data_IF_898333078547
#
_entry.id   IF_898333078547
#
_cell.length_a   1.000
_cell.length_b   1.000
_cell.length_c   1.000
_cell.angle_alpha   90.00
_cell.angle_beta   90.00
_cell.angle_gamma   90.00
#
_symmetry.space_group_name_H-M   'P 1'
#
loop_
_entity.id
_entity.type
_entity.pdbx_description
1 polymer ?
#
# COMPACT_ATOMS: atom_id res chain seq x y z
N UNK A 1 17.60 4.45 -12.15
CA UNK A 1 18.81 3.38 -11.68
C UNK A 1 19.12 2.95 -13.35
N UNK A 2 20.69 2.97 -13.43
CA UNK A 2 21.12 2.26 -14.34
C UNK A 2 20.75 1.11 -14.74
N UNK A 3 20.40 0.45 -15.53
CA UNK A 3 20.44 -1.10 -15.51
C UNK A 3 21.15 -2.22 -14.90
N UNK A 4 22.58 -1.91 -15.46
CA UNK A 4 23.51 -2.82 -14.60
C UNK A 4 23.73 -2.31 -13.04
N UNK A 5 23.55 -1.30 -12.57
CA UNK A 5 23.62 -1.06 -11.14
C UNK A 5 22.04 -1.22 -10.28
N UNK A 6 21.13 -2.07 -11.14
CA UNK A 6 19.95 -2.67 -10.76
C UNK A 6 20.06 -3.94 -10.60
N UNK A 7 20.75 -4.58 -11.61
CA UNK A 7 21.26 -6.20 -11.77
C UNK A 7 22.19 -6.37 -10.45
N UNK A 8 23.10 -5.81 -9.93
CA UNK A 8 23.84 -6.00 -8.66
C UNK A 8 23.19 -5.94 -7.36
N UNK A 9 22.35 -5.03 -7.57
CA UNK A 9 21.44 -5.01 -6.36
C UNK A 9 20.08 -6.18 -6.25
N UNK A 10 20.28 -6.36 -7.27
CA UNK A 10 18.78 -7.81 -7.05
C UNK A 10 18.88 -9.10 -6.30
N UNK A 11 20.24 -9.18 -6.35
CA UNK A 11 20.30 -10.02 -4.88
C UNK A 11 20.13 -9.68 -3.76
N UNK A 12 20.90 -8.89 -3.15
CA UNK A 12 20.10 -8.12 -2.12
C UNK A 12 18.75 -7.20 -1.64
N UNK A 13 17.99 -6.88 -2.71
CA UNK A 13 16.84 -6.88 -2.79
C UNK A 13 16.01 -8.09 -2.60
N UNK A 14 16.27 -9.06 -3.16
CA UNK A 14 15.74 -10.12 -3.00
C UNK A 14 15.77 -10.74 -1.59
N UNK A 15 17.14 -10.81 -0.87
CA UNK A 15 16.84 -11.65 0.80
C UNK A 15 16.16 -10.13 0.80
N UNK A 16 16.42 -9.16 0.72
CA UNK A 16 15.27 -8.07 1.66
C UNK A 16 13.79 -8.47 1.42
N UNK A 17 13.61 -8.91 0.81
CA UNK A 17 11.57 -9.08 0.23
C UNK A 17 11.36 -10.63 0.90
N UNK A 18 12.63 -11.57 0.25
CA UNK A 18 11.96 -13.01 1.23
C UNK A 18 12.12 -12.82 2.28
N UNK A 19 12.90 -12.37 3.38
CA UNK A 19 13.15 -11.88 4.73
C UNK A 19 11.57 -11.49 5.35
N UNK A 20 11.04 -10.27 4.47
CA UNK A 20 9.82 -9.74 5.03
C UNK A 20 9.01 -10.93 4.78
N UNK A 21 8.68 -11.14 3.38
CA UNK A 21 7.50 -12.11 3.22
C UNK A 21 7.34 -13.33 4.11
N UNK A 22 8.62 -14.09 4.38
CA UNK A 22 8.54 -15.06 5.48
C UNK A 22 8.15 -14.85 6.72
N UNK A 23 8.01 -13.66 7.38
CA UNK A 23 7.81 -13.16 8.32
C UNK A 23 6.11 -12.87 8.40
N UNK A 24 5.86 -12.56 7.11
CA UNK A 24 3.85 -12.56 7.09
C UNK A 24 3.42 -13.77 6.66
N UNK A 25 4.26 -14.84 5.76
CA UNK A 25 3.34 -16.30 4.74
C UNK A 25 3.72 -17.10 5.76
N UNK A 26 4.84 -17.04 6.25
CA UNK A 26 5.77 -18.37 6.73
C UNK A 26 5.29 -19.49 6.02
N UNK A 27 6.07 -19.53 4.52
CA UNK A 27 5.97 -20.33 3.30
C UNK A 27 6.99 -20.18 2.39
N UNK A 28 7.84 -20.47 2.33
CA UNK A 28 8.94 -20.51 1.38
C UNK A 28 8.17 -20.23 0.03
N UNK A 29 7.54 -21.02 -0.49
CA UNK A 29 7.36 -20.89 -1.83
C UNK A 29 6.33 -19.85 -2.39
N UNK A 30 5.21 -19.27 -1.42
CA UNK A 30 4.67 -17.44 -1.38
C UNK A 30 5.44 -16.67 -1.10
N UNK A 31 6.45 -16.92 -0.57
CA UNK A 31 7.75 -15.54 0.10
C UNK A 31 8.77 -15.59 -1.63
N UNK A 32 9.44 -16.82 -2.47
CA UNK A 32 9.69 -16.88 -3.37
C UNK A 32 8.79 -16.11 -4.66
N UNK A 33 7.34 -16.36 -4.69
CA UNK A 33 6.37 -15.55 -5.73
C UNK A 33 6.69 -14.10 -5.26
N UNK A 34 6.77 -13.81 -3.93
CA UNK A 34 6.04 -12.51 -3.57
C UNK A 34 7.63 -11.96 -3.83
N UNK A 35 8.86 -11.98 -3.78
CA UNK A 35 10.29 -11.57 -4.66
C UNK A 35 9.98 -11.67 -5.98
N UNK A 36 8.80 -12.54 -6.77
CA UNK A 36 9.82 -12.20 -8.25
C UNK A 36 8.90 -11.45 -8.25
N UNK A 37 7.56 -11.30 -7.94
CA UNK A 37 6.60 -10.07 -7.91
C UNK A 37 7.21 -8.64 -7.76
N UNK A 38 8.05 -8.84 -6.82
CA UNK A 38 8.24 -7.13 -6.14
C UNK A 38 9.59 -6.90 -7.34
N UNK A 39 10.25 -7.63 -7.75
CA UNK A 39 11.44 -7.87 -8.58
C UNK A 39 11.19 -7.57 -9.94
N UNK A 40 10.42 -8.08 -10.56
CA UNK A 40 9.67 -7.41 -11.94
C UNK A 40 8.89 -6.19 -11.94
N UNK A 41 8.67 -5.43 -10.98
CA UNK A 41 7.51 -4.19 -10.84
C UNK A 41 9.16 -3.36 -10.79
N UNK A 42 9.74 -3.68 -9.45
CA UNK A 42 11.00 -2.39 -9.62
C UNK A 42 11.52 -2.92 -11.15
N UNK A 43 11.72 -3.75 -12.19
CA UNK A 43 12.30 -3.79 -13.14
C UNK A 43 11.45 -2.61 -13.82
N UNK A 44 10.22 -3.11 -14.08
CA UNK A 44 9.97 -2.11 -14.90
C UNK A 44 9.87 -0.82 -14.96
N UNK A 45 10.04 -0.10 -13.87
CA UNK A 45 10.51 1.48 -13.74
C UNK A 45 11.83 1.62 -13.23
N UNK A 46 12.59 0.84 -13.57
CA UNK A 46 13.95 0.91 -12.92
C UNK A 46 14.65 2.30 -13.53
N UNK A 47 14.23 2.74 -14.81
CA UNK A 47 14.61 3.97 -15.00
C UNK A 47 14.06 5.15 -14.25
N UNK A 48 13.04 4.56 -13.60
CA UNK A 48 12.18 5.83 -12.82
C UNK A 48 12.72 5.81 -11.54
N UNK A 49 13.26 4.71 -10.59
CA UNK A 49 13.86 4.51 -9.29
C UNK A 49 15.50 5.53 -9.34
N UNK A 50 14.81 6.23 -8.39
CA UNK A 50 16.14 7.13 -7.90
C UNK A 50 17.36 5.93 -7.72
N UNK A 51 18.81 6.95 -7.85
CA UNK A 51 19.71 6.43 -7.89
C UNK A 51 20.13 5.65 -6.10
N UNK A 52 19.49 6.29 -5.87
CA UNK A 52 19.44 6.48 -4.09
C UNK A 52 19.27 4.80 -3.43
N UNK A 53 20.10 3.79 -3.59
CA UNK A 53 19.65 2.49 -2.92
C UNK A 53 19.11 2.24 -1.88
N UNK A 54 19.09 2.93 -0.75
CA UNK A 54 18.49 2.69 0.43
C UNK A 54 16.90 3.09 0.19
N UNK A 55 16.65 4.04 -0.81
CA UNK A 55 15.02 4.08 -0.72
C UNK A 55 14.53 3.25 -1.96
N UNK A 56 15.57 2.72 -2.71
CA UNK A 56 15.29 1.51 -3.15
C UNK A 56 14.76 -0.19 -2.24
N UNK A 57 15.38 -0.23 -1.31
CA UNK A 57 15.58 -1.49 -0.73
C UNK A 57 14.01 -1.23 0.33
N UNK A 58 14.20 -0.10 0.83
CA UNK A 58 12.94 1.16 1.32
C UNK A 58 11.67 0.29 0.75
N UNK A 59 11.84 0.78 -0.42
CA UNK A 59 10.31 0.55 -1.45
C UNK A 59 10.21 -0.69 -1.64
N UNK A 60 11.31 -1.51 -1.89
CA UNK A 60 10.94 -3.19 -2.03
C UNK A 60 10.09 -3.63 -0.88
N UNK A 61 10.63 -3.40 0.26
CA UNK A 61 10.21 -3.95 1.54
C UNK A 61 8.60 -3.47 2.09
N UNK A 62 8.18 -2.19 1.14
CA UNK A 62 7.15 -1.85 1.67
C UNK A 62 6.43 -2.42 0.69
N UNK A 63 6.77 -2.86 -0.75
CA UNK A 63 6.25 -3.49 -1.67
C UNK A 63 5.70 -5.42 -0.88
N UNK A 64 6.66 -5.50 -0.52
CA UNK A 64 7.06 -7.22 0.24
C UNK A 64 5.91 -7.08 1.12
N UNK A 65 5.86 -6.58 2.22
CA UNK A 65 4.62 -6.04 2.94
C UNK A 65 3.21 -6.36 2.18
N UNK A 66 3.27 -5.55 1.33
CA UNK A 66 1.89 -5.47 0.93
C UNK A 66 0.99 -6.44 0.27
N UNK A 67 2.28 -7.02 -0.99
CA UNK A 67 1.39 -8.33 -1.21
C UNK A 67 1.73 -9.28 -0.52
N UNK A 68 2.58 -9.58 0.17
CA UNK A 68 2.14 -10.49 1.66
C UNK A 68 0.97 -10.62 2.31
N UNK A 69 0.75 -8.98 2.60
CA UNK A 69 -0.63 -9.45 3.18
C UNK A 69 -1.74 -9.37 2.56
N UNK A 70 -1.65 -8.97 0.66
CA UNK A 70 -2.33 -9.70 -0.11
C UNK A 70 -2.75 -11.01 -0.77
N UNK A 71 -1.94 -11.82 -0.94
CA UNK A 71 -1.28 -13.04 -0.75
C UNK A 71 -2.38 -13.87 0.70
N UNK A 72 -2.20 -13.14 2.06
CA UNK A 72 -3.12 -13.89 3.22
C UNK A 72 -4.54 -13.47 3.10
N UNK A 73 -5.17 -12.17 2.83
CA UNK A 73 -6.25 -12.51 2.18
C UNK A 73 -6.81 -12.86 1.15
N UNK A 74 -6.24 -13.58 -0.03
CA UNK A 74 -6.92 -14.11 -0.90
C UNK A 74 -7.23 -15.48 -0.24
N UNK A 75 -5.89 -16.15 0.52
CA UNK A 75 -6.02 -17.40 1.33
C UNK A 75 -7.22 -17.05 2.32
N UNK A 76 -7.64 -16.15 2.77
CA UNK A 76 -8.62 -16.26 3.72
C UNK A 76 -10.03 -15.78 2.79
N UNK A 77 -10.24 -15.56 1.71
CA UNK A 77 -11.34 -15.10 1.01
C UNK A 77 -11.74 -16.77 0.51
N UNK A 78 -10.69 -18.10 0.99
CA UNK A 78 -10.95 -19.25 -0.43
C UNK A 78 -12.22 -20.03 0.31
N UNK A 79 -13.14 -20.53 -0.28
CA UNK A 79 -14.24 -21.09 -0.01
C UNK A 79 -14.76 -21.54 0.88
N UNK A 80 -13.45 -22.48 1.70
CA UNK A 80 -13.36 -23.69 2.97
C UNK A 80 -13.49 -23.04 3.90
N UNK A 81 -12.65 -21.38 4.15
CA UNK A 81 -12.85 -20.51 4.90
C UNK A 81 -13.78 -19.62 5.33
N UNK A 82 -14.88 -19.46 4.23
CA UNK A 82 -16.34 -18.78 4.68
C UNK A 82 -16.77 -19.07 5.68
N UNK A 83 -16.90 -20.07 6.21
CA UNK A 83 -17.67 -20.82 7.07
C UNK A 83 -17.10 -19.77 8.99
N UNK A 84 -16.26 -19.54 8.94
CA UNK A 84 -15.85 -18.22 9.97
C UNK A 84 -16.03 -17.15 9.86
N UNK A 85 -16.13 -16.30 9.03
CA UNK A 85 -15.74 -14.95 8.31
C UNK A 85 -16.90 -14.25 7.82
N UNK A 86 -18.09 -14.10 8.98
CA UNK A 86 -19.05 -13.31 7.87
C UNK A 86 -19.10 -11.98 7.81
N UNK A 87 -17.76 -11.39 7.31
CA UNK A 87 -18.58 -9.69 6.69
C UNK A 87 -17.04 -9.27 7.07
N UNK A 88 -16.76 -9.20 5.06
CA UNK A 88 -15.95 -7.77 4.77
C UNK A 88 -16.76 -8.09 3.18
N UNK A 89 -17.57 -7.06 3.08
CA UNK A 89 -18.44 -6.45 2.06
C UNK A 89 -17.09 -5.56 0.91
N UNK A 90 -17.04 -6.71 0.19
CA UNK A 90 -15.85 -6.60 -1.11
C UNK A 90 -16.37 -5.41 -1.95
N UNK A 91 -16.47 -3.90 -2.11
CA UNK A 91 -16.94 -3.58 -2.88
C UNK A 91 -15.88 -3.56 -4.48
N UNK A 92 -15.88 -4.61 -5.04
CA UNK A 92 -15.29 -4.37 -6.55
C UNK A 92 -15.37 -3.19 -7.27
N UNK A 93 -14.52 -2.13 -6.71
CA UNK A 93 -14.94 -0.63 -7.48
C UNK A 93 -13.67 -0.61 -8.20
N UNK A 94 -14.46 -1.21 -9.90
CA UNK A 94 -13.75 -0.98 -10.89
C UNK A 94 -13.39 0.82 -11.12
N UNK A 95 -12.20 1.18 -10.84
CA UNK A 95 -11.39 2.51 -10.83
C UNK A 95 -11.90 3.13 -12.03
N UNK A 96 -13.08 3.74 -12.10
CA UNK A 96 -13.13 4.60 -13.33
C UNK A 96 -12.68 6.23 -12.99
N UNK A 97 -11.62 6.48 -13.99
CA UNK A 97 -11.20 8.01 -13.78
C UNK A 97 -11.62 8.56 -14.40
N UNK A 98 -12.39 9.15 -14.20
CA UNK A 98 -13.31 10.50 -15.01
C UNK A 98 -13.54 10.91 -13.74
N UNK A 99 -13.18 12.38 -13.44
CA UNK A 99 -13.51 13.51 -12.65
C UNK A 99 -12.77 13.73 -11.70
N UNK A 100 -11.30 14.29 -11.80
CA UNK A 100 -10.13 14.46 -10.43
C UNK A 100 -10.51 16.13 -10.03
N UNK A 101 -11.15 16.99 -9.34
CA UNK A 101 -11.41 17.87 -8.80
C UNK A 101 -9.66 18.18 -8.12
N UNK A 102 -9.00 19.70 -8.23
CA UNK A 102 -8.06 20.12 -7.45
C UNK A 102 -7.84 20.02 -6.18
N UNK A 103 -6.50 19.44 -6.00
CA UNK A 103 -6.03 19.23 -4.98
C UNK A 103 -6.39 19.82 -3.49
N UNK A 104 -7.53 19.49 -2.63
CA UNK A 104 -7.38 19.94 -0.91
C UNK A 104 -6.02 19.03 0.12
N UNK A 105 -5.30 20.28 0.53
CA UNK A 105 -4.44 19.90 1.75
C UNK A 105 -5.22 19.87 2.99
N UNK A 106 -5.66 18.91 3.53
CA UNK A 106 -5.78 19.18 4.83
C UNK A 106 -4.65 19.37 5.77
N UNK A 107 -3.81 20.31 5.82
CA UNK A 107 -2.52 20.26 7.07
C UNK A 107 -3.12 20.63 8.59
N UNK A 108 -2.56 20.10 9.76
CA UNK A 108 -2.64 20.21 10.99
C UNK A 108 -4.10 18.86 11.09
N UNK A 109 -3.82 17.88 11.90
CA UNK A 109 -4.41 17.40 12.88
C UNK A 109 -3.42 16.25 14.00
N UNK A 110 -2.22 16.79 14.40
CA UNK A 110 -1.93 15.72 15.63
C UNK A 110 -1.98 16.81 16.88
N UNK A 111 -2.55 16.96 17.09
CA UNK A 111 -2.24 17.30 19.07
C UNK A 111 -3.90 17.24 19.47
N UNK A 112 -4.17 16.09 20.36
CA UNK A 112 -4.58 15.59 21.58
C UNK A 112 -5.02 14.27 21.45
N UNK A 113 -5.00 13.98 22.78
CA UNK A 113 -4.74 12.10 22.98
C UNK A 113 -6.42 11.99 22.27
N UNK A 114 -7.70 12.61 22.71
CA UNK A 114 -9.00 12.37 22.73
C UNK A 114 -9.13 12.47 20.65
N UNK A 115 -8.27 13.63 20.01
CA UNK A 115 -8.54 13.65 19.01
C UNK A 115 -7.60 12.59 18.13
N UNK A 116 -6.50 11.94 18.36
CA UNK A 116 -6.21 10.60 17.85
C UNK A 116 -6.82 9.31 17.91
N UNK A 117 -7.21 9.57 19.49
CA UNK A 117 -8.06 7.89 19.17
C UNK A 117 -9.52 8.43 18.26
N UNK A 118 -10.37 9.46 17.77
CA UNK A 118 -11.11 9.36 16.76
C UNK A 118 -11.07 9.41 15.62
N UNK A 119 -9.50 9.82 14.89
CA UNK A 119 -8.56 9.55 13.94
C UNK A 119 -8.54 8.27 13.96
N UNK A 120 -8.16 7.43 14.96
CA UNK A 120 -7.64 5.93 14.80
C UNK A 120 -8.99 5.31 14.31
N UNK A 121 -10.33 5.20 15.07
CA UNK A 121 -11.36 4.93 14.82
C UNK A 121 -11.88 5.12 13.27
N UNK A 122 -11.89 6.92 13.29
CA UNK A 122 -12.35 6.87 11.85
C UNK A 122 -11.48 6.40 10.56
N UNK A 123 -9.80 6.22 10.94
CA UNK A 123 -9.49 5.52 9.52
C UNK A 123 -9.56 4.00 9.60
N UNK A 124 -9.65 3.37 10.71
CA UNK A 124 -10.64 2.00 10.80
C UNK A 124 -11.89 1.66 10.47
N UNK A 125 -12.70 2.65 9.85
CA UNK A 125 -13.41 2.52 8.87
C UNK A 125 -13.57 2.75 7.01
N UNK A 126 -12.78 3.61 7.06
CA UNK A 126 -11.96 3.56 5.88
C UNK A 126 -12.21 2.41 5.15
N UNK A 127 -12.53 1.93 3.60
CA UNK A 127 -12.10 0.94 2.67
C UNK A 127 -10.27 0.66 2.68
N UNK A 128 -10.47 -0.82 2.89
CA UNK A 128 -8.85 -0.93 3.29
C UNK A 128 -7.73 -0.10 2.18
N UNK A 129 -7.67 0.13 0.52
CA UNK A 129 -7.30 0.50 -0.25
C UNK A 129 -6.99 2.04 0.20
N UNK A 130 -8.19 2.65 0.70
CA UNK A 130 -8.38 4.19 1.34
C UNK A 130 -7.23 4.52 2.61
N UNK A 131 -7.23 3.08 3.48
CA UNK A 131 -6.40 3.52 4.63
C UNK A 131 -4.83 3.20 3.91
N UNK A 132 -4.59 2.55 3.02
CA UNK A 132 -3.35 1.77 2.74
C UNK A 132 -3.05 3.18 2.15
N UNK A 133 -3.21 3.98 1.30
CA UNK A 133 -2.93 4.77 0.82
C UNK A 133 -2.11 5.96 1.29
N UNK A 134 -3.07 6.08 2.41
CA UNK A 134 -2.92 7.22 4.01
C UNK A 134 -1.64 6.76 4.35
N UNK A 135 -1.74 5.37 4.91
CA UNK A 135 -0.63 4.86 5.79
C UNK A 135 0.77 5.47 4.59
N UNK A 136 0.96 4.86 3.91
CA UNK A 136 2.40 4.86 2.68
C UNK A 136 2.25 6.06 2.78
N UNK A 137 1.27 7.43 2.65
CA UNK A 137 1.77 8.67 2.66
C UNK A 137 2.43 9.16 3.72
N UNK A 138 1.61 8.89 4.27
CA UNK A 138 1.58 10.28 6.02
C UNK A 138 2.75 9.03 6.94
N UNK A 139 2.64 7.84 6.52
CA UNK A 139 4.03 7.53 7.87
C UNK A 139 5.02 6.59 6.81
N UNK A 140 5.01 6.25 5.64
CA UNK A 140 6.15 5.55 4.95
C UNK A 140 6.57 6.74 4.04
N UNK A 141 6.06 7.95 3.62
CA UNK A 141 6.29 9.30 3.41
C UNK A 141 6.70 8.80 1.90
N UNK A 142 5.61 8.15 1.10
CA UNK A 142 5.81 7.72 -0.45
C UNK A 142 5.55 8.91 -1.26
N UNK A 143 6.08 8.89 -1.93
CA UNK A 143 5.48 9.79 -3.75
C UNK A 143 4.28 8.97 -4.12
N UNK A 144 3.35 9.25 -4.31
CA UNK A 144 2.38 8.79 -5.25
C UNK A 144 3.03 7.89 -6.55
N UNK A 145 4.01 7.86 -7.10
CA UNK A 145 4.31 6.98 -8.16
C UNK A 145 4.82 5.95 -7.29
N UNK A 146 5.53 6.21 -6.16
CA UNK A 146 6.07 4.83 -5.60
C UNK A 146 4.77 4.19 -4.98
N UNK A 147 3.94 4.94 -4.57
CA UNK A 147 2.43 4.16 -3.86
C UNK A 147 1.87 3.51 -5.20
N UNK A 148 1.95 4.00 -6.47
CA UNK A 148 1.50 3.22 -7.72
C UNK A 148 2.06 2.16 -8.06
N UNK A 149 3.29 2.16 -8.08
CA UNK A 149 3.93 0.71 -7.68
C UNK A 149 3.72 -0.61 -6.68
N UNK A 150 3.38 0.26 -5.33
CA UNK A 150 2.94 -0.77 -4.32
C UNK A 150 1.88 -1.10 -4.77
N UNK A 151 0.76 -0.50 -5.81
CA UNK A 151 -0.60 -0.95 -5.15
C UNK A 151 -1.02 -1.33 -6.63
N UNK A 152 0.03 -1.29 -7.57
CA UNK A 152 -0.11 -2.11 -9.13
C UNK A 152 -1.39 -0.78 -9.94
N UNK A 153 -1.02 0.52 -9.14
CA UNK A 153 -1.95 1.30 -10.26
C UNK A 153 -1.19 2.44 -10.94
N UNK A 154 -2.24 3.88 -11.02
CA UNK A 154 -1.60 4.82 -11.92
C UNK A 154 -1.56 5.73 -10.74
N UNK A 155 -0.35 6.44 -10.68
CA UNK A 155 -0.23 7.85 -9.97
C UNK A 155 -1.51 8.43 -10.01
N UNK A 156 -1.96 8.75 -11.22
CA UNK A 156 -3.45 9.56 -11.01
C UNK A 156 -4.68 8.84 -10.34
N UNK A 157 -4.54 7.30 -10.09
CA UNK A 157 -5.90 6.91 -9.95
C UNK A 157 -5.18 7.06 -7.71
N UNK A 158 -3.97 6.92 -7.58
CA UNK A 158 -3.53 7.33 -6.61
C UNK A 158 -4.07 8.34 -5.72
N UNK A 159 -3.94 9.60 -6.50
CA UNK A 159 -4.49 10.76 -6.40
C UNK A 159 -5.27 10.68 -6.07
N UNK A 160 -6.50 10.49 -6.75
CA UNK A 160 -8.46 10.28 -6.81
C UNK A 160 -8.33 9.88 -5.82
N UNK A 161 -7.57 8.18 -4.97
CA UNK A 161 -7.87 7.69 -3.72
C UNK A 161 -7.74 8.16 -2.54
N UNK A 162 -6.68 9.07 -2.63
CA UNK A 162 -6.24 9.91 -1.46
C UNK A 162 -7.16 10.91 -1.35
N UNK A 163 -7.74 11.30 -2.36
CA UNK A 163 -8.67 12.25 -1.97
C UNK A 163 -9.99 12.22 -1.54
N UNK A 164 -10.55 10.80 -1.97
CA UNK A 164 -11.65 10.65 -1.33
C UNK A 164 -11.45 9.71 -0.09
N UNK A 165 -10.69 8.82 0.42
CA UNK A 165 -9.85 8.75 1.91
C UNK A 165 -9.82 9.76 2.66
N UNK A 166 -9.12 11.12 2.31
CA UNK A 166 -9.77 12.03 3.01
C UNK A 166 -10.90 12.96 3.37
N UNK A 167 -12.09 13.01 2.11
CA UNK A 167 -12.91 13.67 2.49
C UNK A 167 -13.86 12.17 3.02
N UNK A 168 -13.89 10.89 3.07
CA UNK A 168 -14.70 10.35 4.20
C UNK A 168 -14.21 10.16 5.43
N UNK A 169 -12.70 10.33 5.38
CA UNK A 169 -12.24 10.35 6.98
C UNK A 169 -12.89 11.47 7.61
N UNK A 170 -12.62 12.64 7.06
CA UNK A 170 -13.27 14.21 7.70
C UNK A 170 -15.12 14.07 7.97
N UNK A 171 -15.74 13.04 7.07
CA UNK A 171 -16.99 12.72 6.96
C UNK A 171 -17.50 12.26 8.19
N UNK A 172 -15.89 10.84 8.67
CA UNK A 172 -16.67 10.22 10.10
C UNK A 172 -16.29 10.86 11.06
N UNK A 173 -14.70 11.51 11.26
CA UNK A 173 -14.56 11.97 12.30
C UNK A 173 -15.90 13.46 12.96
N UNK A 174 -16.21 14.16 11.85
CA UNK A 174 -17.27 15.00 11.94
C UNK A 174 -18.38 14.33 12.43
N UNK A 175 -18.85 13.23 12.59
CA UNK A 175 -19.92 11.91 13.16
C UNK A 175 -19.64 11.37 13.97
N UNK A 176 -18.35 11.55 14.98
CA UNK A 176 -17.91 11.16 15.44
C UNK A 176 -17.33 11.60 16.78
N UNK A 177 -17.14 13.27 16.84
CA UNK A 177 -17.13 14.36 17.04
C UNK A 177 -18.32 15.35 17.97
#
# INVERSE_FOLDING_TARGET
>A
MERQKYISLVAELRQIVIAKALTLLDDHDAAEDVAGEVLMKLWERHEELHDDTEKVKHLANVMAKNLSLNVLRQRRRHPIMRIFHRKEKDDDDSFDISDIPEPFTPHQYVEDKETGDIVHRAISQLPYNWRKILEMREYEKMSFAEIALVLGTTESSCRGLMFKARAKLLQIINRIS
#
